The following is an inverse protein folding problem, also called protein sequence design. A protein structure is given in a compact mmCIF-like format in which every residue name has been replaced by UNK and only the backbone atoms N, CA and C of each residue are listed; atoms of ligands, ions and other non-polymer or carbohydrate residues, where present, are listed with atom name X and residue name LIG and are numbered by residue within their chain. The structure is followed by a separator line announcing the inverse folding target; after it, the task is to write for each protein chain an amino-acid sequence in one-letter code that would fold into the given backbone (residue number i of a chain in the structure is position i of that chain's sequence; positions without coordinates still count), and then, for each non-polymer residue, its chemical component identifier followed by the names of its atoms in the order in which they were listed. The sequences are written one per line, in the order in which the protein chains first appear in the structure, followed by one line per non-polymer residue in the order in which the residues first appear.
data_IF_159970136129
#
_entry.id   IF_159970136129
#
_cell.length_a   1.000
_cell.length_b   1.000
_cell.length_c   1.000
_cell.angle_alpha   90.00
_cell.angle_beta   90.00
_cell.angle_gamma   90.00
#
_symmetry.space_group_name_H-M   'P 1'
#
loop_
_entity.id
_entity.type
_entity.pdbx_description
1 polymer ?
#
# COMPACT_ATOMS: atom_id res chain seq x y z
N UNK A 1 1.80 -16.47 -9.51
CA UNK A 1 2.46 -15.15 -8.67
C UNK A 1 2.29 -15.49 -7.16
N UNK A 2 3.14 -15.11 -6.55
CA UNK A 2 3.36 -15.72 -5.36
C UNK A 2 3.86 -14.23 -4.76
N UNK A 3 2.66 -14.26 -3.16
CA UNK A 3 3.46 -12.55 -2.18
C UNK A 3 4.66 -12.81 -1.72
N UNK A 4 5.41 -12.36 -1.14
CA UNK A 4 7.05 -12.29 -0.68
C UNK A 4 7.64 -11.31 0.16
N UNK A 5 7.88 -11.43 1.43
CA UNK A 5 8.51 -10.54 1.98
C UNK A 5 9.36 -9.72 1.13
N UNK A 6 9.04 -8.48 1.21
CA UNK A 6 10.33 -6.94 0.58
C UNK A 6 11.55 -7.31 0.86
N UNK A 7 12.27 -7.13 0.19
CA UNK A 7 13.72 -7.85 0.35
C UNK A 7 14.65 -6.16 0.13
N UNK A 8 15.26 -5.65 1.65
CA UNK A 8 15.85 -4.18 1.42
C UNK A 8 17.10 -3.83 0.14
N UNK A 9 17.55 -5.10 -0.54
CA UNK A 9 18.41 -5.03 -1.72
C UNK A 9 17.76 -5.20 -2.64
N UNK A 10 16.84 -6.05 -2.81
CA UNK A 10 16.36 -6.51 -4.29
C UNK A 10 14.68 -5.60 -4.73
N UNK A 11 14.34 -5.37 -3.74
CA UNK A 11 12.65 -4.51 -4.14
C UNK A 11 12.37 -3.06 -3.97
N UNK A 12 13.48 -2.53 -3.18
CA UNK A 12 13.02 -1.24 -2.79
C UNK A 12 13.65 -0.39 -4.02
N UNK A 13 13.74 -0.89 -5.29
CA UNK A 13 13.96 0.17 -5.96
C UNK A 13 12.45 -0.09 -6.89
N UNK A 14 12.31 -1.30 -7.58
CA UNK A 14 11.20 -1.64 -7.86
C UNK A 14 9.78 -0.96 -7.21
N UNK A 15 10.11 -0.83 -6.05
CA UNK A 15 8.44 -0.45 -5.23
C UNK A 15 8.80 1.29 -5.30
N UNK A 16 9.57 1.79 -5.21
CA UNK A 16 10.08 2.75 -5.43
C UNK A 16 9.41 3.53 -6.87
N UNK A 17 10.18 2.69 -7.98
CA UNK A 17 9.82 2.88 -9.50
C UNK A 17 8.02 2.67 -9.61
N UNK A 18 7.40 2.12 -9.03
CA UNK A 18 6.37 1.61 -9.06
C UNK A 18 5.09 2.36 -8.91
N UNK A 19 5.82 2.95 -7.53
CA UNK A 19 4.92 3.97 -6.37
C UNK A 19 5.29 5.69 -7.58
N UNK A 20 6.22 5.84 -7.55
CA UNK A 20 6.84 7.15 -9.06
C UNK A 20 5.61 7.01 -10.36
N UNK A 21 5.42 5.99 -10.68
CA UNK A 21 4.92 5.77 -11.73
C UNK A 21 3.11 6.39 -11.55
N UNK A 22 2.81 6.10 -10.66
CA UNK A 22 1.53 6.11 -10.38
C UNK A 22 0.62 7.06 -9.38
N UNK A 23 1.61 7.72 -8.49
CA UNK A 23 1.69 8.99 -7.35
C UNK A 23 1.15 10.35 -8.25
N UNK A 24 1.93 10.88 -9.36
CA UNK A 24 1.28 11.77 -9.87
C UNK A 24 -0.32 11.94 -9.80
N UNK A 25 -0.94 10.48 -9.97
CA UNK A 25 -2.64 10.75 -10.23
C UNK A 25 -2.80 10.55 -9.48
N UNK A 26 -2.70 10.01 -8.41
CA UNK A 26 -3.28 10.07 -7.17
C UNK A 26 -3.38 11.24 -5.95
N UNK A 27 -2.18 11.73 -5.91
CA UNK A 27 -2.00 12.57 -5.36
C UNK A 27 -1.90 14.09 -5.66
N UNK A 28 -2.66 14.61 -6.86
CA UNK A 28 -2.43 15.78 -7.63
C UNK A 28 -2.54 16.68 -6.78
N UNK A 29 -1.58 17.85 -6.75
CA UNK A 29 -1.52 19.21 -6.28
C UNK A 29 -1.95 19.16 -4.45
N UNK A 30 -2.12 17.86 -3.67
CA UNK A 30 -1.98 17.87 -2.58
C UNK A 30 -0.58 17.56 -1.37
N UNK A 31 -0.14 17.24 -1.86
CA UNK A 31 0.99 16.26 -1.96
C UNK A 31 2.60 16.55 -2.69
N UNK A 32 3.80 17.01 -2.04
CA UNK A 32 4.83 16.95 -3.30
C UNK A 32 5.54 15.79 -2.82
N UNK A 33 5.46 15.31 -4.08
CA UNK A 33 6.56 13.80 -3.82
C UNK A 33 7.70 14.32 -3.89
N UNK A 34 8.41 13.88 -2.75
CA UNK A 34 9.46 13.68 -2.51
C UNK A 34 10.35 11.78 -3.25
N UNK A 35 11.26 11.66 -3.79
CA UNK A 35 11.33 10.23 -4.10
C UNK A 35 12.53 9.44 -3.34
N UNK A 36 13.14 11.08 -2.53
CA UNK A 36 14.09 10.39 -1.44
C UNK A 36 13.81 10.09 -0.59
N UNK A 37 12.96 10.74 0.09
CA UNK A 37 12.18 10.29 1.02
C UNK A 37 11.49 9.22 1.40
N UNK A 38 11.08 8.62 -0.12
CA UNK A 38 10.44 7.78 0.30
C UNK A 38 11.13 6.65 0.26
N UNK A 39 12.12 6.71 -0.77
CA UNK A 39 12.67 5.33 -0.82
C UNK A 39 13.99 4.96 0.62
N UNK A 40 14.12 6.58 1.23
CA UNK A 40 14.28 5.94 2.69
C UNK A 40 13.53 5.45 3.57
N UNK A 41 12.72 5.96 3.10
CA UNK A 41 11.34 5.32 4.35
C UNK A 41 10.95 4.25 3.95
N UNK A 42 10.84 3.35 2.62
CA UNK A 42 11.23 1.84 2.25
C UNK A 42 12.00 1.02 2.38
N UNK A 43 13.29 1.45 2.48
CA UNK A 43 14.67 0.95 2.73
C UNK A 43 14.52 0.37 4.24
N UNK A 44 14.23 1.77 5.23
CA UNK A 44 14.45 1.63 6.67
C UNK A 44 13.34 0.72 6.84
N UNK A 45 11.92 0.50 6.36
CA UNK A 45 10.80 -0.28 6.58
C UNK A 45 11.27 -1.61 5.96
N UNK A 46 11.41 -1.77 5.06
CA UNK A 46 12.12 -3.43 4.61
C UNK A 46 13.52 -4.06 5.47
N UNK A 47 14.14 -3.05 5.65
CA UNK A 47 15.40 -3.54 6.91
C UNK A 47 14.95 -3.70 7.81
N UNK A 48 13.76 -2.93 8.95
CA UNK A 48 13.44 -3.51 10.31
C UNK A 48 12.92 -4.68 10.50
N UNK A 49 11.94 -5.21 9.00
CA UNK A 49 10.85 -6.04 9.18
C UNK A 49 11.75 -7.69 8.98
N UNK A 50 12.95 -7.74 8.51
CA UNK A 50 13.71 -8.05 8.80
C UNK A 50 14.22 -9.13 10.76
N UNK A 51 13.82 -7.99 11.10
CA UNK A 51 14.32 -8.08 12.65
C UNK A 51 12.83 -8.36 13.11
N UNK A 52 11.82 -7.55 12.88
CA UNK A 52 10.81 -7.38 13.44
C UNK A 52 9.22 -6.93 12.56
N UNK A 53 8.55 -8.06 12.19
CA UNK A 53 7.78 -8.05 11.56
C UNK A 53 6.47 -7.56 12.25
N UNK A 54 6.39 -7.40 13.60
CA UNK A 54 5.02 -6.60 13.96
C UNK A 54 4.83 -5.32 14.10
N UNK A 55 5.73 -4.60 13.57
CA UNK A 55 5.82 -3.46 14.03
C UNK A 55 5.26 -2.85 12.31
N UNK A 56 5.63 -3.20 11.30
CA UNK A 56 5.62 -2.74 9.67
C UNK A 56 5.49 -3.88 9.07
N UNK A 57 4.80 -4.01 7.89
CA UNK A 57 5.19 -5.19 7.10
C UNK A 57 4.45 -4.58 5.25
N UNK A 58 5.72 -4.80 4.42
CA UNK A 58 5.70 -4.77 2.93
C UNK A 58 6.07 -6.08 2.82
N UNK A 59 5.03 -6.45 1.67
CA UNK A 59 5.28 -7.33 0.63
C UNK A 59 5.49 -7.01 -0.50
N UNK A 60 5.70 -7.62 -1.15
CA UNK A 60 5.83 -7.85 -2.67
C UNK A 60 4.89 -8.98 -4.32
N UNK A 61 4.69 -8.90 -4.69
CA UNK A 61 3.75 -9.77 -5.78
C UNK A 61 4.66 -9.63 -7.11
N UNK A 62 5.28 -10.77 -7.43
CA UNK A 62 5.83 -11.12 -8.44
C UNK A 62 5.27 -11.57 -9.80
N UNK A 63 5.56 -11.55 -10.89
CA UNK A 63 4.75 -12.47 -11.80
C UNK A 63 5.65 -13.11 -12.68
N UNK A 64 5.24 -13.86 -13.48
CA UNK A 64 6.00 -14.66 -14.49
C UNK A 64 5.43 -13.54 -15.60
N UNK A 65 6.54 -13.81 -16.24
CA UNK A 65 6.70 -13.59 -17.90
C UNK A 65 6.02 -14.43 -18.55
N UNK A 66 5.12 -14.31 -19.41
CA UNK A 66 4.03 -15.07 -19.78
C UNK A 66 5.05 -16.18 -21.15
N UNK A 67 5.79 -15.12 -21.91
CA UNK A 67 6.57 -15.44 -23.16
C UNK A 67 7.78 -15.89 -22.79
N UNK A 68 9.11 -15.05 -22.27
CA UNK A 68 10.35 -15.94 -21.98
C UNK A 68 10.46 -16.28 -20.60
N UNK A 69 9.68 -16.88 -20.10
CA UNK A 69 10.39 -17.59 -18.77
C UNK A 69 11.47 -18.23 -18.60
N UNK A 70 12.44 -17.25 -18.22
CA UNK A 70 13.94 -17.79 -17.96
C UNK A 70 13.80 -18.88 -16.71
N UNK A 71 13.78 -20.27 -16.47
CA UNK A 71 13.76 -20.87 -14.79
C UNK A 71 14.76 -20.35 -14.18
N UNK A 72 16.29 -19.82 -14.60
CA UNK A 72 17.43 -19.62 -14.10
C UNK A 72 17.72 -18.21 -13.50
N UNK A 73 16.30 -17.28 -13.67
CA UNK A 73 16.00 -15.52 -13.06
C UNK A 73 15.80 -16.45 -11.90
N UNK A 74 16.41 -15.53 -11.02
CA UNK A 74 15.88 -15.49 -9.28
C UNK A 74 14.54 -14.76 -9.42
N UNK A 75 13.66 -14.70 -8.31
CA UNK A 75 12.56 -14.28 -8.34
C UNK A 75 11.98 -12.82 -8.20
N UNK A 76 13.35 -12.31 -7.76
CA UNK A 76 13.42 -10.65 -7.74
C UNK A 76 13.97 -9.99 -9.14
N UNK A 77 14.13 -10.72 -10.40
CA UNK A 77 14.43 -10.54 -11.87
C UNK A 77 12.88 -10.52 -12.23
N UNK A 78 11.82 -10.66 -11.84
CA UNK A 78 10.60 -11.30 -12.18
C UNK A 78 10.04 -9.57 -12.05
N UNK A 79 9.23 -8.91 -12.94
CA UNK A 79 8.20 -7.73 -13.07
C UNK A 79 7.64 -7.69 -12.01
N UNK A 80 7.69 -6.75 -10.88
CA UNK A 80 6.76 -6.64 -9.55
C UNK A 80 5.43 -5.85 -10.17
N UNK A 81 3.92 -6.76 -9.83
CA UNK A 81 2.76 -6.51 -10.29
C UNK A 81 2.30 -5.60 -9.40
N UNK A 82 2.63 -5.49 -7.94
CA UNK A 82 2.48 -4.96 -7.19
C UNK A 82 3.10 -5.17 -5.68
N UNK A 83 2.97 -4.30 -4.82
CA UNK A 83 2.86 -4.47 -3.19
C UNK A 83 1.99 -4.04 -2.81
N UNK A 84 1.82 -4.23 -1.35
CA UNK A 84 1.36 -3.39 -0.04
C UNK A 84 1.90 -3.29 1.27
N UNK A 85 1.47 -2.35 2.00
CA UNK A 85 2.57 -1.97 3.01
C UNK A 85 1.78 -1.59 4.61
N UNK A 86 1.64 -2.39 5.49
CA UNK A 86 0.93 -2.32 6.19
C UNK A 86 1.73 -1.67 7.72
N UNK A 87 1.17 -1.08 8.55
CA UNK A 87 1.48 -0.50 10.06
C UNK A 87 0.89 -0.76 10.96
N UNK A 88 0.99 -0.72 12.44
CA UNK A 88 0.70 -0.84 13.55
C UNK A 88 0.74 0.46 14.48
N UNK A 89 -0.33 -0.02 15.47
CA UNK A 89 -0.29 1.42 16.15
C UNK A 89 -0.88 2.94 16.30
N UNK A 90 -1.60 2.65 15.25
CA UNK A 90 -3.09 3.83 15.15
C UNK A 90 -4.28 3.17 16.59
N UNK A 91 -4.73 4.69 16.72
CA UNK A 91 -5.97 4.48 18.36
C UNK A 91 -6.07 5.52 17.63
N UNK A 92 -7.83 5.10 18.13
CA UNK A 92 -8.82 6.68 18.08
C UNK A 92 -9.10 7.18 19.49
N UNK A 93 -9.23 8.35 19.41
CA UNK A 93 -9.87 9.22 20.91
C UNK A 93 -10.56 8.25 21.49
N UNK A 94 -11.39 7.56 21.24
CA UNK A 94 -12.88 6.89 21.51
C UNK A 94 -12.34 5.55 21.81
N UNK A 95 -11.45 4.81 21.84
CA UNK A 95 -11.35 3.58 22.12
C UNK A 95 -9.64 3.29 22.18
N UNK A 96 -9.27 2.43 23.08
CA UNK A 96 -8.34 1.25 23.36
C UNK A 96 -7.87 0.85 22.58
N UNK A 97 -8.38 -0.01 21.18
CA UNK A 97 -8.09 -0.88 20.50
C UNK A 97 -7.11 -0.20 19.12
N UNK A 98 -6.18 -0.77 19.31
CA UNK A 98 -5.11 -0.62 18.16
C UNK A 98 -5.95 -0.54 16.70
N UNK A 99 -5.53 -0.29 15.94
CA UNK A 99 -5.37 -0.24 14.26
C UNK A 99 -4.42 -0.40 13.92
N UNK A 100 -4.85 -1.25 12.60
CA UNK A 100 -3.42 -1.61 11.45
C UNK A 100 -4.04 -1.05 10.67
N UNK A 101 -3.24 0.33 9.76
CA UNK A 101 -3.53 0.64 8.46
C UNK A 101 -2.95 0.23 7.40
N UNK A 102 -3.44 0.30 6.80
CA UNK A 102 -3.07 -0.12 4.79
C UNK A 102 -2.47 1.45 4.12
N UNK A 103 -1.22 1.57 4.53
CA UNK A 103 -0.18 2.54 3.78
C UNK A 103 -0.57 2.57 3.03
N UNK A 104 -0.28 1.44 1.96
CA UNK A 104 0.24 1.42 0.50
C UNK A 104 -0.58 0.08 0.24
N UNK A 105 -0.95 -0.12 -1.16
CA UNK A 105 -1.94 -1.03 -1.83
C UNK A 105 -1.59 -0.29 -3.42
N UNK A 106 -0.72 -0.72 -3.72
CA UNK A 106 -0.21 -0.49 -5.12
C UNK A 106 0.10 -1.75 -6.14
N UNK A 107 -0.44 -1.48 -7.48
CA UNK A 107 -0.10 -2.71 -8.12
C UNK A 107 -0.22 -1.67 -9.75
N UNK A 108 0.61 -2.45 -10.50
CA UNK A 108 0.58 -2.04 -11.82
C UNK A 108 -0.70 -2.04 -12.55
N UNK A 109 -1.26 -0.52 -13.33
CA UNK A 109 -2.42 -0.53 -13.79
C UNK A 109 -2.39 -0.59 -15.34
N UNK A 110 -1.42 -1.74 -15.58
CA UNK A 110 -1.41 -1.71 -16.81
C UNK A 110 -1.93 -3.33 -16.79
N UNK A 111 -2.13 -4.14 -15.74
CA UNK A 111 -2.32 -5.21 -16.15
C UNK A 111 -4.19 -5.38 -16.25
N UNK A 112 -4.13 -6.51 -16.89
CA UNK A 112 -5.50 -6.89 -16.86
C UNK A 112 -6.80 -6.68 -15.51
N UNK A 113 -7.77 -6.25 -16.04
CA UNK A 113 -8.70 -6.05 -14.93
C UNK A 113 -9.03 -6.97 -14.02
N UNK A 114 -9.22 -8.15 -14.82
CA UNK A 114 -9.14 -9.32 -13.61
C UNK A 114 -8.34 -9.47 -12.31
N UNK A 115 -7.25 -9.39 -13.24
CA UNK A 115 -5.61 -9.79 -12.45
C UNK A 115 -5.41 -8.73 -11.01
N UNK A 116 -5.94 -7.06 -11.52
CA UNK A 116 -6.16 -6.02 -11.07
C UNK A 116 -6.80 -6.41 -9.58
N UNK A 117 -8.19 -6.90 -9.88
CA UNK A 117 -9.44 -6.94 -8.70
C UNK A 117 -8.62 -8.44 -7.78
N UNK A 118 -8.21 -9.29 -8.35
CA UNK A 118 -7.51 -10.36 -7.64
C UNK A 118 -6.34 -10.08 -6.95
N UNK A 119 -5.29 -9.35 -7.32
CA UNK A 119 -4.11 -8.40 -6.61
C UNK A 119 -4.81 -7.91 -5.09
N UNK A 120 -5.63 -7.19 -5.27
CA UNK A 120 -6.02 -6.03 -4.45
C UNK A 120 -7.02 -6.88 -3.74
N UNK A 121 -7.22 -8.13 -3.26
CA UNK A 121 -8.37 -8.59 -2.64
C UNK A 121 -7.18 -9.95 -2.04
N UNK A 122 -6.22 -10.66 -2.98
CA UNK A 122 -4.58 -10.82 -2.21
C UNK A 122 -3.97 -9.74 -0.82
N UNK A 123 -4.07 -8.64 -1.25
CA UNK A 123 -3.58 -7.26 -0.56
C UNK A 123 -4.45 -7.27 0.74
N UNK A 124 -5.49 -7.36 0.51
CA UNK A 124 -6.49 -7.60 1.85
C UNK A 124 -6.41 -8.52 2.53
N UNK A 125 -6.40 -9.82 2.08
CA UNK A 125 -5.83 -11.10 2.78
C UNK A 125 -4.77 -11.06 3.45
N UNK A 126 -3.53 -10.70 3.08
CA UNK A 126 -2.38 -10.49 3.99
C UNK A 126 -2.36 -8.93 4.87
N UNK A 127 -2.91 -8.01 4.87
CA UNK A 127 -3.34 -7.04 5.69
C UNK A 127 -4.15 -7.46 6.84
N UNK A 128 -5.21 -8.67 6.43
CA UNK A 128 -5.99 -9.01 7.34
C UNK A 128 -4.83 -10.13 8.27
N UNK A 129 -4.46 -11.31 7.38
CA UNK A 129 -3.58 -12.05 8.28
C UNK A 129 -2.45 -11.54 8.94
N UNK A 130 -1.51 -10.74 8.60
CA UNK A 130 -1.14 -9.88 9.03
C UNK A 130 -1.52 -9.64 10.66
N UNK A 131 -2.87 -8.64 10.75
CA UNK A 131 -3.06 -8.28 11.73
C UNK A 131 -3.77 -9.01 12.63
N UNK A 132 -4.14 -10.30 12.11
CA UNK A 132 -4.63 -11.18 13.33
C UNK A 132 -3.28 -12.02 13.46
N UNK A 133 -2.33 -12.44 12.93
CA UNK A 133 -1.03 -12.86 13.94
C UNK A 133 -0.53 -12.05 14.85
N UNK A 134 -0.72 -10.75 14.72
CA UNK A 134 -0.28 -9.87 15.61
C UNK A 134 -0.90 -9.15 16.32
N UNK A 135 -2.34 -10.03 16.86
CA UNK A 135 -3.48 -9.68 17.88
C UNK A 135 -3.98 -8.05 17.40
N UNK A 136 -3.68 -7.20 16.52
CA UNK A 136 -4.49 -6.08 16.07
C UNK A 136 -5.77 -6.36 15.92
N UNK A 137 -6.84 -5.78 16.67
CA UNK A 137 -8.10 -6.09 16.74
C UNK A 137 -8.61 -4.91 15.34
N UNK A 138 -8.59 -4.12 14.84
CA UNK A 138 -9.12 -3.68 13.92
C UNK A 138 -7.92 -3.06 12.71
N UNK A 139 -8.70 -3.57 11.53
CA UNK A 139 -7.71 -3.33 10.23
C UNK A 139 -8.78 -1.93 9.32
N UNK A 140 -7.61 -0.83 9.31
CA UNK A 140 -7.95 0.16 8.59
C UNK A 140 -7.38 -0.24 6.88
N UNK A 141 -7.90 0.73 6.49
CA UNK A 141 -7.64 0.65 4.59
C UNK A 141 -8.60 2.31 4.02
N UNK A 142 -7.72 2.90 3.51
CA UNK A 142 -7.81 4.31 2.66
C UNK A 142 -7.61 4.46 1.22
N UNK A 143 -8.41 4.69 0.84
CA UNK A 143 -7.71 5.48 -0.50
C UNK A 143 -7.93 6.99 -1.02
N UNK A 144 -6.82 7.57 -1.43
CA UNK A 144 -6.69 9.24 -1.49
C UNK A 144 -6.74 9.21 -2.77
N UNK A 145 -7.09 8.59 -3.61
CA UNK A 145 -7.76 8.34 -4.77
C UNK A 145 -8.96 8.92 -5.50
N UNK A 146 -9.05 9.54 -6.70
CA UNK A 146 -10.14 9.88 -7.44
C UNK A 146 -11.02 8.90 -7.55
N UNK A 147 -10.91 7.67 -7.81
CA UNK A 147 -11.72 6.60 -8.56
C UNK A 147 -11.58 5.75 -7.77
N UNK A 148 -11.60 5.91 -6.43
CA UNK A 148 -11.24 5.16 -5.53
C UNK A 148 -12.68 4.17 -5.07
N UNK A 149 -13.79 4.47 -5.93
CA UNK A 149 -15.48 3.63 -5.90
C UNK A 149 -15.06 2.34 -5.94
N UNK A 150 -14.00 1.76 -6.83
CA UNK A 150 -14.03 0.61 -7.42
C UNK A 150 -13.32 -0.11 -5.93
N UNK A 151 -12.05 0.58 -5.28
CA UNK A 151 -11.29 -0.27 -4.32
C UNK A 151 -12.27 -0.46 -3.08
N UNK A 152 -13.17 0.43 -2.81
CA UNK A 152 -13.90 0.63 -1.54
C UNK A 152 -15.25 -0.56 -2.05
N UNK A 153 -15.59 -0.96 -2.89
CA UNK A 153 -16.55 -1.78 -3.46
C UNK A 153 -16.20 -3.93 -2.63
N UNK A 154 -14.65 -3.25 -3.24
CA UNK A 154 -13.98 -4.29 -2.93
C UNK A 154 -14.09 -4.75 -1.52
N UNK A 155 -13.43 -3.90 -0.57
CA UNK A 155 -13.57 -3.94 0.59
C UNK A 155 -14.69 -4.03 1.64
N UNK A 156 -16.01 -3.09 0.92
CA UNK A 156 -17.51 -3.70 1.33
C UNK A 156 -17.56 -5.26 1.15
N UNK A 157 -17.10 -5.86 -0.16
CA UNK A 157 -17.77 -6.94 -0.52
C UNK A 157 -16.91 -8.41 0.42
N UNK A 158 -15.76 -7.73 1.31
CA UNK A 158 -15.27 -8.41 1.83
C UNK A 158 -15.23 -8.19 3.59
N UNK A 159 -16.46 -7.33 3.61
CA UNK A 159 -17.22 -6.98 5.05
C UNK A 159 -16.75 -5.84 5.95
N UNK A 160 -15.69 -5.19 4.87
CA UNK A 160 -15.14 -4.12 5.40
C UNK A 160 -16.66 -2.97 5.74
N UNK A 161 -17.01 -2.36 7.15
CA UNK A 161 -17.41 -1.04 7.33
C UNK A 161 -16.77 0.18 6.36
N UNK A 162 -17.77 0.69 5.19
CA UNK A 162 -17.05 1.65 4.53
C UNK A 162 -18.15 3.22 4.91
N UNK A 163 -17.35 4.16 5.80
CA UNK A 163 -17.34 5.01 6.57
C UNK A 163 -16.76 5.80 6.12
N UNK A 164 -17.31 7.21 5.88
CA UNK A 164 -16.45 8.83 5.84
C UNK A 164 -15.83 9.32 4.54
N UNK A 165 -15.41 9.86 4.53
CA UNK A 165 -14.63 10.85 3.56
C UNK A 165 -13.38 11.48 3.81
N UNK A 166 -12.18 11.74 2.86
CA UNK A 166 -11.28 12.88 3.69
C UNK A 166 -11.36 13.67 3.16
N UNK A 167 -10.93 14.73 3.74
CA UNK A 167 -11.17 16.62 2.58
C UNK A 167 -9.56 16.76 3.32
N UNK A 168 -9.01 17.43 2.04
CA UNK A 168 -7.52 17.93 2.28
C UNK A 168 -7.67 19.32 1.77
N UNK A 169 -6.76 20.46 2.41
CA UNK A 169 -6.98 21.44 2.20
C UNK A 169 -5.22 22.11 2.48
N UNK A 170 -4.21 22.54 2.06
CA UNK A 170 -3.09 23.30 2.61
C UNK A 170 -3.27 24.34 3.42
N UNK A 171 -2.86 24.39 4.39
CA UNK A 171 -3.12 25.25 5.64
C UNK A 171 -2.91 26.98 5.03
N UNK A 172 -1.97 27.38 4.09
CA UNK A 172 -1.43 28.19 3.38
C UNK A 172 -2.94 28.69 2.58
N UNK A 173 -3.27 27.88 2.06
CA UNK A 173 -4.60 28.37 1.32
C UNK A 173 -6.01 28.06 1.84
N UNK A 174 -6.25 27.73 3.10
CA UNK A 174 -7.01 27.89 4.42
C UNK A 174 -7.25 29.22 5.05
N UNK A 175 -5.98 29.42 5.02
CA UNK A 175 -5.60 30.85 5.64
C UNK A 175 -6.46 31.87 5.09
N UNK A 176 -6.14 31.97 3.23
CA UNK A 176 -6.35 32.75 2.46
C UNK A 176 -8.29 32.89 2.39
N UNK A 177 -9.37 31.72 2.69
CA UNK A 177 -10.21 31.91 3.03
C UNK A 177 -10.65 32.39 4.83
N UNK A 178 -10.22 32.65 6.10
CA UNK A 178 -10.58 32.80 6.90
C UNK A 178 -10.16 34.59 6.82
N UNK A 179 -9.20 34.91 5.92
CA UNK A 179 -8.98 36.44 6.01
C UNK A 179 -10.02 36.82 4.52
N UNK A 180 -11.13 36.52 4.23
CA UNK A 180 -12.20 37.43 3.70
C UNK A 180 -13.32 37.14 4.69
#
# INVERSE_FOLDING_TARGET
MAWSLAHPLHDVEDIVEMADSFFGHEADGILKRDRKVFRHRVTVATTEQLFNKSREFIAVCRGETTENWDRNKECFEQPLLGFCWFDRGGYTTYSNEEISNAKFHHLDLNLPVRTRVRLVNEMIDQHILWAHTWNVPIVCSTSIRADHDGFMKIHKKRGFIVNGSYAWIRTEEAMKCLTK
#
